data_IF_306536239988
#
_entry.id   IF_306536239988
#
_cell.length_a   1.000
_cell.length_b   1.000
_cell.length_c   1.000
_cell.angle_alpha   90.00
_cell.angle_beta   90.00
_cell.angle_gamma   90.00
#
_symmetry.space_group_name_H-M   'P 1'
#
loop_
_entity.id
_entity.type
_entity.pdbx_description
1 polymer ?
#
# COMPACT_ATOMS: atom_id res chain seq x y z
N UNK A 1 14.24 -22.83 -39.17
CA UNK A 1 12.81 -22.12 -38.54
C UNK A 1 12.81 -23.26 -37.14
N UNK A 2 13.64 -22.37 -36.05
CA UNK A 2 13.16 -22.93 -34.89
C UNK A 2 13.66 -21.65 -34.07
N UNK A 3 13.25 -20.92 -33.60
CA UNK A 3 13.30 -19.65 -33.12
C UNK A 3 12.68 -18.76 -32.49
N UNK A 4 11.16 -19.44 -32.36
CA UNK A 4 10.26 -18.10 -31.91
C UNK A 4 9.34 -19.19 -30.39
N UNK A 5 9.63 -20.38 -30.10
CA UNK A 5 8.84 -20.85 -29.13
C UNK A 5 9.64 -20.58 -27.50
N UNK A 6 10.57 -20.01 -27.46
CA UNK A 6 11.04 -20.27 -26.05
C UNK A 6 10.81 -18.66 -25.52
N UNK A 7 10.44 -17.56 -26.00
CA UNK A 7 9.61 -16.25 -25.75
C UNK A 7 8.74 -16.31 -25.19
N UNK A 8 7.24 -17.16 -25.27
CA UNK A 8 6.13 -17.00 -24.83
C UNK A 8 5.99 -18.01 -23.62
N UNK A 9 7.15 -19.74 -23.42
CA UNK A 9 6.69 -20.13 -21.93
C UNK A 9 7.46 -19.36 -21.06
N UNK A 10 8.45 -18.45 -21.44
CA UNK A 10 9.29 -18.25 -20.38
C UNK A 10 8.11 -16.93 -19.67
N UNK A 11 7.59 -16.07 -20.48
CA UNK A 11 6.72 -14.88 -20.48
C UNK A 11 5.85 -15.26 -19.49
N UNK A 12 4.90 -16.53 -19.92
CA UNK A 12 3.63 -17.09 -18.98
C UNK A 12 4.26 -17.70 -17.62
N UNK A 13 5.16 -18.43 -17.87
CA UNK A 13 5.80 -18.84 -16.49
C UNK A 13 5.60 -17.54 -15.75
N UNK A 14 6.67 -16.85 -15.89
CA UNK A 14 6.81 -15.36 -15.10
C UNK A 14 5.56 -14.62 -14.80
N UNK A 15 4.51 -14.80 -15.52
CA UNK A 15 3.13 -14.15 -15.40
C UNK A 15 2.53 -15.45 -14.31
N UNK A 16 2.71 -16.72 -14.59
CA UNK A 16 1.76 -17.54 -13.69
C UNK A 16 2.42 -17.57 -12.22
N UNK A 17 3.91 -17.18 -11.86
CA UNK A 17 3.95 -17.24 -11.17
C UNK A 17 3.84 -16.01 -9.76
N UNK A 18 3.65 -14.62 -11.06
CA UNK A 18 3.28 -13.53 -10.33
C UNK A 18 1.72 -13.80 -9.48
N UNK A 19 1.23 -14.04 -10.48
CA UNK A 19 -0.02 -14.41 -10.03
C UNK A 19 -0.54 -15.54 -8.89
N UNK A 20 0.23 -16.35 -8.98
CA UNK A 20 0.37 -17.21 -7.54
C UNK A 20 1.06 -16.98 -6.54
N UNK A 21 1.98 -16.10 -6.34
CA UNK A 21 2.64 -15.48 -4.75
C UNK A 21 1.91 -14.64 -4.54
N UNK A 22 1.27 -13.33 -5.80
CA UNK A 22 0.29 -12.03 -5.05
C UNK A 22 -1.17 -13.13 -4.45
N UNK A 23 -1.77 -14.03 -4.58
CA UNK A 23 -2.81 -14.91 -4.10
C UNK A 23 -2.54 -15.79 -2.95
N UNK A 24 -0.91 -15.94 -2.38
CA UNK A 24 -0.68 -16.68 -1.24
C UNK A 24 -0.62 -15.68 -0.13
N UNK A 25 -0.26 -14.55 -0.68
CA UNK A 25 0.40 -13.30 0.10
C UNK A 25 -1.04 -12.35 1.27
N UNK A 26 -2.32 -12.80 -0.20
CA UNK A 26 -3.29 -12.05 0.75
C UNK A 26 -4.24 -13.04 1.53
N UNK A 27 -3.75 -14.52 1.27
CA UNK A 27 -4.40 -15.40 2.30
C UNK A 27 -3.51 -15.41 3.63
N UNK A 28 -1.89 -15.31 3.61
CA UNK A 28 -1.58 -14.89 4.77
C UNK A 28 -2.04 -13.92 5.19
N UNK A 29 -2.00 -12.85 4.67
CA UNK A 29 -2.55 -11.47 5.37
C UNK A 29 -3.77 -11.43 6.19
N UNK A 30 -4.94 -11.69 5.69
CA UNK A 30 -6.21 -12.74 5.92
C UNK A 30 -6.23 -13.12 6.78
N UNK A 31 -5.93 -14.11 7.27
CA UNK A 31 -5.58 -15.22 8.14
C UNK A 31 -5.31 -14.65 8.93
N UNK A 32 -3.75 -13.97 9.24
CA UNK A 32 -2.85 -13.42 10.09
C UNK A 32 -4.41 -11.94 11.10
N UNK A 33 -4.87 -11.36 10.29
CA UNK A 33 -5.75 -10.04 10.75
C UNK A 33 -6.75 -11.36 11.66
N UNK A 34 -7.48 -11.59 10.88
CA UNK A 34 -8.32 -13.41 11.55
C UNK A 34 -7.91 -13.69 13.07
N UNK A 35 -6.47 -14.03 12.71
CA UNK A 35 -5.98 -14.37 14.29
C UNK A 35 -6.01 -13.23 15.16
N UNK A 36 -5.57 -12.11 14.76
CA UNK A 36 -5.33 -11.06 15.52
C UNK A 36 -6.93 -10.60 16.18
N UNK A 37 -7.91 -10.34 15.06
CA UNK A 37 -8.96 -9.94 16.20
C UNK A 37 -9.96 -10.64 16.90
N UNK A 38 -9.26 -12.33 16.76
CA UNK A 38 -9.73 -13.23 17.83
C UNK A 38 -8.03 -13.74 19.08
N UNK A 39 -8.11 -12.01 18.93
CA UNK A 39 -7.21 -11.82 20.06
C UNK A 39 -5.62 -12.58 20.32
N UNK A 40 -5.20 -13.41 19.34
CA UNK A 40 -3.97 -13.86 18.69
C UNK A 40 -3.14 -12.92 19.07
N UNK A 41 -1.96 -13.00 19.79
CA UNK A 41 -0.86 -11.61 19.92
C UNK A 41 -0.36 -11.50 18.44
N UNK A 42 0.25 -10.48 17.70
CA UNK A 42 1.25 -9.97 16.95
C UNK A 42 2.06 -10.99 16.69
N UNK A 43 2.90 -11.13 17.73
CA UNK A 43 3.87 -11.96 17.82
C UNK A 43 3.63 -13.26 17.19
N UNK A 44 2.62 -14.04 17.54
CA UNK A 44 2.13 -15.13 17.25
C UNK A 44 1.32 -15.19 16.43
N UNK A 45 1.34 -15.01 15.21
CA UNK A 45 0.04 -14.91 14.28
C UNK A 45 0.80 -15.25 12.91
N UNK A 46 0.17 -15.72 12.10
CA UNK A 46 0.81 -16.62 11.04
C UNK A 46 1.23 -15.85 10.00
N UNK A 47 1.72 -14.28 10.05
CA UNK A 47 2.67 -13.03 9.72
C UNK A 47 2.89 -12.31 10.65
N UNK A 48 4.10 -12.53 11.23
CA UNK A 48 4.74 -11.94 12.49
C UNK A 48 5.56 -10.93 11.93
N UNK A 49 5.92 -11.15 10.82
CA UNK A 49 7.29 -10.21 10.88
C UNK A 49 6.53 -9.10 9.95
N UNK A 50 5.47 -8.48 10.06
CA UNK A 50 5.28 -7.37 9.87
C UNK A 50 4.60 -6.85 10.90
N UNK A 51 4.76 -5.51 10.78
CA UNK A 51 3.48 -4.70 12.32
C UNK A 51 1.98 -4.82 12.02
N UNK A 52 1.05 -4.60 13.28
CA UNK A 52 0.08 -5.09 13.22
C UNK A 52 -1.07 -4.42 12.30
N UNK A 53 -0.82 -3.29 12.44
CA UNK A 53 -2.35 -2.31 11.75
C UNK A 53 -2.97 -2.87 11.03
N UNK A 54 -2.14 -3.00 9.50
CA UNK A 54 -2.88 -3.15 8.15
C UNK A 54 -3.51 -4.98 8.36
N UNK A 55 -2.77 -5.66 8.73
CA UNK A 55 -3.26 -6.72 9.20
C UNK A 55 -4.30 -6.79 9.73
N UNK A 56 -4.77 -5.85 11.05
CA UNK A 56 -6.31 -5.87 11.84
C UNK A 56 -6.56 -4.92 11.26
N UNK A 57 -6.80 -4.40 9.50
CA UNK A 57 -8.04 -3.55 9.20
C UNK A 57 -8.49 -4.70 8.36
N UNK A 58 -7.56 -5.49 7.54
CA UNK A 58 -7.65 -6.44 6.83
C UNK A 58 -8.26 -7.49 7.59
N UNK A 59 -8.20 -7.74 8.52
CA UNK A 59 -9.33 -8.81 9.32
C UNK A 59 -10.34 -8.26 9.86
N UNK A 60 -10.83 -7.02 9.77
CA UNK A 60 -11.77 -6.47 10.42
C UNK A 60 -12.98 -5.97 9.25
N UNK A 61 -12.13 -6.28 7.58
CA UNK A 61 -12.69 -6.07 6.67
C UNK A 61 -11.89 -6.06 5.44
N UNK A 62 -11.92 -7.60 5.02
CA UNK A 62 -11.32 -8.09 3.81
C UNK A 62 -11.17 -7.30 2.91
N UNK A 63 -11.98 -6.03 2.18
CA UNK A 63 -12.15 -5.64 1.34
C UNK A 63 -11.59 -4.00 1.79
N UNK A 64 -11.19 -3.94 3.16
CA UNK A 64 -10.56 -2.29 2.90
C UNK A 64 -9.10 -1.84 2.41
N UNK A 65 -8.53 -2.69 1.73
CA UNK A 65 -7.61 -2.04 1.11
C UNK A 65 -8.04 -1.74 -0.36
N UNK A 66 -9.43 -1.82 -0.80
CA UNK A 66 -9.77 -1.16 -2.43
C UNK A 66 -10.34 -0.02 -1.61
N UNK A 67 -11.09 0.62 -0.27
CA UNK A 67 -11.22 1.55 0.38
C UNK A 67 -9.72 2.63 0.11
N UNK A 68 -9.07 1.63 1.28
CA UNK A 68 -7.58 2.35 1.21
C UNK A 68 -7.48 2.96 -0.21
N UNK A 69 -7.13 2.00 -0.95
CA UNK A 69 -6.69 2.52 -2.20
C UNK A 69 -7.56 4.12 -2.86
N UNK A 70 -9.11 3.84 -1.96
CA UNK A 70 -9.66 4.73 -2.99
C UNK A 70 -9.26 6.08 -2.41
N UNK A 71 -9.25 6.13 -1.02
CA UNK A 71 -8.74 7.12 -0.25
C UNK A 71 -7.28 7.54 -0.68
N UNK A 72 -6.70 6.93 -1.41
CA UNK A 72 -5.48 7.05 -1.55
C UNK A 72 -5.36 8.21 -2.64
N UNK A 73 -6.10 7.86 -3.38
CA UNK A 73 -6.18 8.13 -5.00
C UNK A 73 -6.76 9.69 -4.68
N UNK A 74 -8.08 9.73 -4.38
CA UNK A 74 -8.24 10.92 -3.35
C UNK A 74 -7.38 11.93 -2.77
N UNK A 75 -6.55 11.64 -1.99
CA UNK A 75 -5.32 11.99 -1.20
C UNK A 75 -4.16 12.60 -2.25
N UNK A 76 -3.86 11.64 -3.14
CA UNK A 76 -2.91 12.36 -4.12
C UNK A 76 -3.19 13.24 -5.16
N UNK A 77 -4.59 13.10 -5.43
CA UNK A 77 -5.05 14.15 -6.10
C UNK A 77 -5.42 15.63 -5.39
N UNK A 78 -5.84 15.44 -4.28
CA UNK A 78 -5.48 16.65 -3.05
C UNK A 78 -3.96 17.01 -2.62
N UNK A 79 -2.89 16.25 -2.60
CA UNK A 79 -1.95 16.58 -2.62
C UNK A 79 -1.36 17.28 -3.82
N UNK A 80 -1.66 16.79 -5.16
CA UNK A 80 -1.13 17.71 -6.30
C UNK A 80 -2.01 19.10 -5.72
N UNK A 81 -3.00 19.31 -5.46
CA UNK A 81 -3.83 20.66 -5.68
C UNK A 81 -2.96 21.81 -4.60
N UNK A 82 -2.55 21.26 -3.44
CA UNK A 82 -1.56 21.71 -2.48
C UNK A 82 -0.26 22.53 -3.16
N UNK A 83 0.46 21.41 -4.33
CA UNK A 83 1.14 21.43 -4.79
C UNK A 83 0.94 22.33 -6.11
N UNK A 84 0.13 23.07 -6.23
CA UNK A 84 -0.34 23.86 -7.69
C UNK A 84 -0.34 23.04 -8.84
N UNK A 85 -0.69 21.60 -8.78
CA UNK A 85 -1.24 20.82 -9.96
C UNK A 85 -2.18 20.37 -10.05
N UNK A 86 -2.67 20.01 -11.10
CA UNK A 86 -4.10 19.48 -11.33
C UNK A 86 -4.62 17.78 -10.44
N UNK A 87 -5.52 18.21 -9.86
CA UNK A 87 -5.94 16.98 -8.97
C UNK A 87 -6.35 16.02 -9.85
N UNK A 88 -6.73 16.14 -11.41
CA UNK A 88 -7.54 15.26 -12.04
C UNK A 88 -6.48 14.39 -12.99
N UNK A 89 -5.44 15.28 -13.12
CA UNK A 89 -4.28 14.64 -13.80
C UNK A 89 -3.74 13.79 -12.82
N UNK A 90 -3.01 13.88 -11.62
CA UNK A 90 -3.04 13.01 -10.89
C UNK A 90 -3.42 11.41 -10.06
N UNK A 91 -4.98 12.52 -9.84
CA UNK A 91 -5.65 10.70 -9.84
C UNK A 91 -6.02 9.87 -10.69
N UNK A 92 -6.43 10.43 -11.74
CA UNK A 92 -6.29 9.55 -12.83
C UNK A 92 -4.86 8.93 -13.57
N UNK A 93 -3.99 10.01 -13.51
CA UNK A 93 -2.48 8.87 -13.51
C UNK A 93 -2.50 7.82 -12.71
N UNK A 94 -2.51 8.05 -11.18
CA UNK A 94 -2.59 6.73 -10.43
C UNK A 94 -3.75 5.62 -10.34
N UNK A 95 -4.66 6.10 -11.12
CA UNK A 95 -6.02 5.33 -10.90
C UNK A 95 -5.60 4.48 -12.32
N UNK A 96 -5.47 5.10 -13.32
CA UNK A 96 -4.90 3.78 -14.42
C UNK A 96 -3.91 3.31 -14.53
N UNK A 97 -2.78 3.33 -13.07
CA UNK A 97 -1.79 2.74 -12.99
C UNK A 97 -1.89 0.88 -12.49
N UNK A 98 -1.36 -0.19 -13.01
CA UNK A 98 -2.03 -1.36 -13.21
C UNK A 98 -1.33 -1.76 -11.77
N UNK A 99 -0.28 -1.57 -11.38
CA UNK A 99 0.29 -2.10 -10.53
C UNK A 99 -0.55 -1.28 -9.18
N UNK A 100 -1.00 -0.01 -9.15
CA UNK A 100 -1.46 0.27 -7.87
C UNK A 100 -2.86 0.04 -7.69
N UNK A 101 -3.71 -0.15 -8.78
CA UNK A 101 -5.08 -0.80 -9.28
C UNK A 101 -5.31 -2.23 -8.63
N UNK A 102 -4.08 -3.15 -9.29
CA UNK A 102 -3.89 -4.23 -8.55
C UNK A 102 -3.50 -4.60 -7.16
N UNK A 103 -2.67 -4.06 -6.39
CA UNK A 103 -2.19 -3.92 -5.39
C UNK A 103 -3.81 -4.13 -4.65
N UNK A 104 -4.64 -2.89 -4.32
CA UNK A 104 -5.43 -1.89 -4.05
C UNK A 104 -6.78 -3.21 -4.38
N UNK A 105 -7.26 -3.98 -4.65
CA UNK A 105 -7.93 -5.02 -5.20
C UNK A 105 -7.36 -6.26 -4.19
N UNK A 106 -6.37 -6.26 -3.62
CA UNK A 106 -6.08 -7.32 -2.96
C UNK A 106 -5.55 -7.05 -1.63
N UNK A 107 -5.77 -7.91 -0.56
CA UNK A 107 -5.21 -8.18 1.13
C UNK A 107 -4.21 -7.54 1.12
N UNK A 108 -3.60 -6.58 0.44
CA UNK A 108 -1.48 -6.55 0.50
C UNK A 108 -1.44 -5.34 1.36
N UNK A 109 -0.53 -5.23 2.35
CA UNK A 109 -0.25 -4.54 3.25
C UNK A 109 0.30 -2.85 2.42
N UNK A 110 0.89 -3.16 0.99
CA UNK A 110 1.28 -1.87 0.69
C UNK A 110 0.81 -0.34 0.61
N UNK A 111 -1.15 -0.96 0.27
CA UNK A 111 -2.03 -0.03 0.07
C UNK A 111 -2.15 1.06 0.90
N UNK A 112 -2.16 0.43 2.66
CA UNK A 112 -2.13 0.76 3.63
C UNK A 112 -0.75 1.78 3.83
N UNK A 113 0.56 1.22 3.48
CA UNK A 113 1.56 2.33 3.53
C UNK A 113 1.48 3.33 2.58
N UNK A 114 0.95 2.89 1.18
CA UNK A 114 0.53 4.54 0.25
C UNK A 114 -0.59 5.46 0.96
N UNK A 115 -1.44 4.78 1.98
CA UNK A 115 -2.75 5.56 2.22
C UNK A 115 -1.72 6.63 3.23
N UNK A 116 -1.64 5.71 4.33
CA UNK A 116 -0.93 7.14 5.27
C UNK A 116 0.30 7.65 5.00
N UNK A 117 1.31 7.32 4.26
CA UNK A 117 2.61 7.96 3.54
C UNK A 117 1.62 9.12 3.05
N UNK A 118 0.61 9.05 2.20
CA UNK A 118 0.09 10.24 1.32
C UNK A 118 -0.66 11.41 2.48
N UNK A 119 -1.61 11.07 3.32
CA UNK A 119 -1.89 11.27 4.11
C UNK A 119 -1.22 12.32 5.11
N UNK A 120 -0.12 11.67 5.52
CA UNK A 120 1.02 12.07 6.26
C UNK A 120 1.65 13.33 5.56
N UNK A 121 1.92 13.17 4.34
CA UNK A 121 2.51 14.43 3.12
C UNK A 121 1.27 14.98 3.52
N UNK A 122 0.23 14.93 2.98
CA UNK A 122 -0.82 16.50 3.02
C UNK A 122 -1.29 17.07 4.29
N UNK A 123 -1.04 16.04 4.93
CA UNK A 123 -1.47 16.74 6.93
C UNK A 123 0.00 17.57 7.07
N UNK A 124 1.27 17.63 6.38
CA UNK A 124 2.28 18.40 6.73
C UNK A 124 1.85 19.65 5.74
N UNK A 125 2.00 19.36 4.76
CA UNK A 125 1.22 20.76 3.54
C UNK A 125 0.17 21.45 4.05
N UNK A 126 -1.09 21.22 4.66
CA UNK A 126 -1.84 21.65 5.88
C UNK A 126 -1.07 22.22 6.83
N UNK A 127 0.02 22.43 7.39
CA UNK A 127 0.53 22.53 8.36
C UNK A 127 0.16 21.89 9.56
N UNK A 128 -0.18 20.98 9.43
CA UNK A 128 -1.04 19.98 10.76
C UNK A 128 0.12 19.03 11.03
N UNK A 129 1.56 19.53 11.45
CA UNK A 129 2.76 18.54 11.64
C UNK A 129 2.08 17.43 12.68
N UNK A 130 1.62 17.75 13.64
CA UNK A 130 1.61 16.77 14.77
C UNK A 130 0.39 15.41 14.11
N UNK A 131 -0.41 15.86 13.24
CA UNK A 131 -0.98 14.78 12.40
C UNK A 131 -0.32 14.57 11.30
N UNK A 132 0.47 14.86 11.13
CA UNK A 132 1.24 13.99 9.48
C UNK A 132 2.31 13.04 10.21
N UNK A 133 2.84 13.46 11.67
CA UNK A 133 3.59 12.38 12.75
C UNK A 133 2.73 11.13 13.00
N UNK A 134 1.56 11.39 13.13
CA UNK A 134 0.52 10.27 13.52
C UNK A 134 0.31 9.62 12.37
N UNK A 135 0.19 9.89 11.08
CA UNK A 135 0.43 8.85 10.22
C UNK A 135 1.13 8.26 9.43
N UNK A 136 2.22 8.94 9.71
CA UNK A 136 3.63 8.06 9.36
C UNK A 136 4.08 7.45 10.55
N UNK A 137 3.82 7.25 12.29
CA UNK A 137 3.09 6.17 13.02
C UNK A 137 2.54 4.81 12.54
N UNK A 138 1.33 5.58 11.63
CA UNK A 138 0.18 4.20 11.02
C UNK A 138 0.81 3.53 10.03
N UNK A 139 1.56 4.68 9.24
CA UNK A 139 2.36 3.76 8.40
C UNK A 139 3.33 2.57 8.57
N UNK A 140 4.29 3.25 9.90
CA UNK A 140 5.26 2.00 10.15
C UNK A 140 4.62 0.94 10.83
N UNK A 141 3.55 1.29 11.46
CA UNK A 141 2.77 0.18 11.83
C UNK A 141 1.87 -0.61 11.28
N UNK A 142 2.14 -0.29 9.76
CA UNK A 142 1.28 -0.96 8.55
C UNK A 142 2.56 -2.08 7.88
N UNK A 143 3.49 -1.41 7.60
CA UNK A 143 5.01 -2.05 7.08
C UNK A 143 5.89 -1.57 7.22
N UNK A 144 6.74 -1.95 7.98
CA UNK A 144 8.13 -1.68 7.57
C UNK A 144 9.12 -0.48 6.64
N UNK A 145 8.89 -1.50 5.37
CA UNK A 145 9.34 -0.51 4.31
C UNK A 145 8.37 1.01 3.91
N UNK A 146 7.80 1.73 4.81
CA UNK A 146 7.37 3.12 5.17
C UNK A 146 8.22 3.55 5.16
N UNK A 147 9.48 3.14 6.07
CA UNK A 147 11.15 3.90 6.14
C UNK A 147 11.32 4.45 5.12
N UNK A 148 10.84 4.07 4.17
CA UNK A 148 11.49 4.68 2.54
C UNK A 148 11.07 5.90 2.06
N UNK A 149 9.37 5.78 2.11
CA UNK A 149 8.79 6.99 1.77
C UNK A 149 9.03 8.02 3.14
N UNK A 150 8.69 7.70 3.92
CA UNK A 150 9.59 8.44 5.23
C UNK A 150 11.21 9.00 4.97
N UNK A 151 12.13 8.47 4.69
CA UNK A 151 13.40 9.09 4.62
C UNK A 151 13.33 9.84 3.20
N UNK A 152 12.69 9.55 2.14
CA UNK A 152 12.24 10.69 1.26
C UNK A 152 11.95 11.77 1.37
N UNK A 153 10.79 11.98 2.43
CA UNK A 153 9.50 12.74 2.41
C UNK A 153 10.70 14.44 3.70
N UNK A 154 11.48 13.24 4.06
CA UNK A 154 12.49 14.35 4.83
C UNK A 154 13.44 14.94 4.35
N UNK A 155 14.37 13.80 3.47
CA UNK A 155 15.40 14.15 2.92
C UNK A 155 15.15 15.09 1.39
N UNK A 156 14.05 15.71 1.13
CA UNK A 156 14.03 16.83 0.30
C UNK A 156 14.44 18.17 0.95
N UNK A 157 15.12 19.02 0.18
CA UNK A 157 15.38 20.28 0.75
C UNK A 157 14.37 21.22 0.92
N UNK A 158 14.46 21.94 2.19
CA UNK A 158 13.17 22.59 2.33
C UNK A 158 13.26 23.66 1.47
N UNK A 159 11.93 23.34 0.71
CA UNK A 159 12.05 24.86 -0.58
C UNK A 159 11.51 25.80 0.18
#
# INVERSE_FOLDING_TARGET
MVASRNFDDTFFIYHLRLLVFYFADEQIYVKAGQEQIRGVPPALTSNPEHPPLAKYLIGLWPQSPLAAGAATLLLAGWMARLLGRSFWLVAFSLASDIVFARTARFAVLDVFVALFSTAAAVSYLLGRRWLSGVFWGAAFASKFTALFPFVGFFSLPSA
#
